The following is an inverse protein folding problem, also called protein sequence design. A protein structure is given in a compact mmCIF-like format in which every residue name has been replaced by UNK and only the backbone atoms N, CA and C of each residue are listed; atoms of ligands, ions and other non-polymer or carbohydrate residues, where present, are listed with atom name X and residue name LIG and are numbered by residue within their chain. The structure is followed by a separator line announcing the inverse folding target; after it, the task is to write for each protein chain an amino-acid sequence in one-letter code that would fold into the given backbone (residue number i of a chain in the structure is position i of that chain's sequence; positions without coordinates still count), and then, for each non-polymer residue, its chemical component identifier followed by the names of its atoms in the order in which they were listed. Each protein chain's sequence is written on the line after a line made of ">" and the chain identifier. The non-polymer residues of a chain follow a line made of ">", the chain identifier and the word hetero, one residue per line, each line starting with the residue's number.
data_IF_083624826518
#
_entry.id   IF_083624826518
#
_cell.length_a   1.000
_cell.length_b   1.000
_cell.length_c   1.000
_cell.angle_alpha   90.00
_cell.angle_beta   90.00
_cell.angle_gamma   90.00
#
_symmetry.space_group_name_H-M   'P 1'
#
loop_
_entity.id
_entity.type
_entity.pdbx_description
1 polymer ?
#
# COMPACT_ATOMS: atom_id res chain seq x y z
N UNK A 1 34.78 -15.08 -46.69
CA UNK A 1 33.15 -15.15 -47.14
C UNK A 1 32.45 -14.27 -46.54
N UNK A 2 31.67 -13.46 -47.66
CA UNK A 2 30.67 -12.27 -46.85
C UNK A 2 29.47 -13.53 -45.96
N UNK A 3 28.98 -12.24 -45.29
CA UNK A 3 28.47 -13.56 -43.69
C UNK A 3 26.60 -13.60 -44.43
N UNK A 4 26.60 -13.87 -44.60
CA UNK A 4 25.07 -15.01 -45.14
C UNK A 4 23.81 -13.94 -44.33
N UNK A 5 23.71 -13.14 -43.08
CA UNK A 5 23.10 -12.87 -42.17
C UNK A 5 22.55 -11.66 -42.52
N UNK A 6 23.57 -10.68 -43.47
CA UNK A 6 23.31 -9.60 -43.96
C UNK A 6 22.68 -9.29 -45.55
N UNK A 7 22.19 -10.47 -45.68
CA UNK A 7 21.53 -10.04 -47.34
C UNK A 7 19.81 -10.08 -46.66
N UNK A 8 19.73 -9.05 -47.58
CA UNK A 8 18.08 -8.35 -47.26
C UNK A 8 17.06 -9.37 -47.60
N UNK A 9 16.53 -9.84 -46.78
CA UNK A 9 15.38 -10.92 -47.00
C UNK A 9 14.07 -10.14 -47.68
N UNK A 10 13.34 -10.94 -48.69
CA UNK A 10 12.37 -10.69 -49.26
C UNK A 10 11.08 -10.55 -48.01
N UNK A 11 11.69 -11.27 -47.13
CA UNK A 11 9.65 -11.42 -46.24
C UNK A 11 9.93 -10.31 -44.93
N UNK A 12 11.42 -9.58 -44.39
CA UNK A 12 11.93 -9.02 -43.84
C UNK A 12 11.61 -7.26 -43.66
N UNK A 13 10.49 -6.92 -44.75
CA UNK A 13 10.57 -5.63 -44.86
C UNK A 13 10.22 -4.45 -43.60
N UNK A 14 10.70 -3.26 -43.78
CA UNK A 14 10.31 -2.44 -42.40
C UNK A 14 9.12 -2.09 -41.99
N UNK A 15 8.15 -1.98 -43.06
CA UNK A 15 6.45 -2.32 -43.20
C UNK A 15 5.59 -3.20 -42.44
N UNK A 16 6.27 -4.51 -42.21
CA UNK A 16 6.07 -5.37 -41.58
C UNK A 16 5.87 -5.33 -39.52
N UNK A 17 4.58 -5.01 -38.94
CA UNK A 17 5.35 -5.00 -37.53
C UNK A 17 5.25 -6.57 -37.19
N UNK A 18 6.54 -6.73 -36.37
CA UNK A 18 7.10 -7.79 -35.92
C UNK A 18 6.39 -8.33 -34.71
N UNK A 19 5.53 -7.56 -34.06
CA UNK A 19 5.23 -7.84 -32.92
C UNK A 19 3.36 -7.69 -32.77
N UNK A 20 2.75 -7.61 -34.17
CA UNK A 20 1.53 -7.44 -34.07
C UNK A 20 1.20 -9.01 -33.75
N UNK A 21 0.10 -9.51 -32.99
CA UNK A 21 -0.85 -10.51 -32.64
C UNK A 21 -1.64 -10.80 -33.19
N UNK A 22 -1.65 -11.56 -34.27
CA UNK A 22 -2.44 -12.21 -35.48
C UNK A 22 -3.00 -12.65 -34.54
N UNK A 23 -4.69 -12.62 -34.87
CA UNK A 23 -5.84 -12.98 -34.11
C UNK A 23 -6.36 -14.36 -34.37
N UNK A 24 -6.35 -15.47 -33.26
CA UNK A 24 -6.30 -17.17 -33.46
C UNK A 24 -7.40 -17.59 -34.02
N UNK A 25 -7.35 -17.47 -35.69
CA UNK A 25 -8.85 -18.41 -36.41
C UNK A 25 -8.96 -19.88 -36.20
N UNK A 26 -10.29 -19.89 -36.47
CA UNK A 26 -10.52 -21.42 -35.82
C UNK A 26 -9.56 -23.06 -36.87
N UNK A 27 -9.90 -22.03 -38.32
CA UNK A 27 -8.79 -22.63 -39.36
C UNK A 27 -6.96 -23.20 -38.59
N UNK A 28 -6.93 -22.37 -37.29
CA UNK A 28 -5.56 -22.93 -37.18
C UNK A 28 -5.26 -23.84 -36.45
N UNK A 29 -6.61 -24.26 -35.81
CA UNK A 29 -6.85 -25.31 -34.72
C UNK A 29 -6.41 -26.70 -35.42
N UNK A 30 -5.45 -26.68 -35.71
CA UNK A 30 -5.10 -28.49 -36.32
C UNK A 30 -5.46 -29.77 -35.20
N UNK A 31 -5.50 -28.89 -33.76
CA UNK A 31 -5.33 -30.05 -32.96
C UNK A 31 -6.89 -30.23 -32.97
N UNK A 32 -8.21 -29.95 -33.28
CA UNK A 32 -9.44 -29.80 -33.18
C UNK A 32 -10.27 -29.69 -31.71
N UNK A 33 -11.55 -30.22 -31.96
CA UNK A 33 -12.21 -29.93 -30.70
C UNK A 33 -11.33 -30.28 -29.01
N UNK A 34 -11.86 -30.08 -28.17
CA UNK A 34 -11.50 -30.06 -26.93
C UNK A 34 -12.05 -31.56 -26.65
N UNK A 35 -11.45 -32.84 -26.46
CA UNK A 35 -11.79 -33.92 -25.98
C UNK A 35 -12.72 -34.02 -24.07
N UNK A 36 -11.77 -32.78 -23.17
CA UNK A 36 -12.10 -32.88 -22.48
C UNK A 36 -12.57 -31.28 -22.39
N UNK A 37 -13.39 -31.30 -20.64
CA UNK A 37 -14.36 -29.89 -20.22
C UNK A 37 -13.16 -29.18 -19.30
N UNK A 38 -12.79 -28.32 -19.92
CA UNK A 38 -12.04 -27.35 -18.55
C UNK A 38 -13.31 -26.16 -17.63
N UNK A 39 -12.86 -26.13 -16.63
CA UNK A 39 -13.76 -24.97 -15.85
C UNK A 39 -12.98 -24.21 -15.08
N UNK A 40 -13.44 -23.50 -14.81
CA UNK A 40 -12.87 -22.33 -13.77
C UNK A 40 -14.11 -21.53 -13.09
N UNK A 41 -14.27 -21.85 -11.79
CA UNK A 41 -14.79 -21.12 -10.90
C UNK A 41 -14.45 -20.22 -9.33
N UNK A 42 -14.99 -19.01 -9.45
CA UNK A 42 -14.77 -18.38 -8.74
C UNK A 42 -15.84 -17.69 -7.97
N UNK A 43 -15.76 -17.41 -6.58
CA UNK A 43 -16.73 -16.70 -5.64
C UNK A 43 -16.95 -15.44 -5.65
N UNK A 44 -17.72 -14.82 -5.39
CA UNK A 44 -18.00 -13.17 -5.49
C UNK A 44 -18.34 -12.97 -3.97
N UNK A 45 -18.47 -11.62 -3.91
CA UNK A 45 -18.80 -11.17 -2.54
C UNK A 45 -20.47 -10.76 -2.61
N UNK A 46 -21.28 -11.00 -1.83
CA UNK A 46 -22.47 -11.20 -1.82
C UNK A 46 -23.29 -9.43 -2.71
N UNK A 47 -22.74 -8.49 -2.12
CA UNK A 47 -22.36 -7.15 -2.41
C UNK A 47 -23.25 -7.04 -3.54
N UNK A 48 -22.33 -7.81 -4.72
CA UNK A 48 -22.04 -7.64 -5.77
C UNK A 48 -23.14 -8.41 -6.77
N UNK A 49 -23.90 -9.54 -5.96
CA UNK A 49 -24.81 -10.08 -6.60
C UNK A 49 -26.01 -9.27 -7.69
N UNK A 50 -26.67 -8.70 -7.31
CA UNK A 50 -27.87 -7.51 -8.27
C UNK A 50 -26.53 -6.85 -9.01
N UNK A 51 -25.58 -6.29 -8.94
CA UNK A 51 -25.51 -5.82 -10.27
C UNK A 51 -24.77 -7.18 -11.00
N UNK A 52 -24.13 -7.88 -10.76
CA UNK A 52 -23.78 -9.82 -11.59
C UNK A 52 -25.16 -10.10 -12.26
N UNK A 53 -26.06 -10.07 -12.03
CA UNK A 53 -27.51 -10.49 -12.54
C UNK A 53 -27.68 -9.26 -13.40
N UNK A 54 -27.37 -8.52 -13.10
CA UNK A 54 -27.82 -7.29 -14.25
C UNK A 54 -27.13 -7.19 -15.37
N UNK A 55 -25.62 -7.61 -15.12
CA UNK A 55 -24.94 -7.62 -16.36
C UNK A 55 -24.61 -9.01 -16.91
N UNK A 56 -25.01 -9.48 -16.28
CA UNK A 56 -25.11 -11.16 -16.89
C UNK A 56 -25.49 -11.57 -18.47
N UNK A 57 -26.34 -11.20 -18.48
CA UNK A 57 -26.43 -11.37 -20.13
C UNK A 57 -25.46 -10.75 -21.04
N UNK A 58 -24.63 -9.58 -20.98
CA UNK A 58 -23.75 -9.34 -21.64
C UNK A 58 -22.24 -9.70 -21.57
N UNK A 59 -21.99 -10.35 -20.22
CA UNK A 59 -20.78 -11.48 -20.57
C UNK A 59 -21.61 -12.78 -20.86
N UNK A 60 -22.61 -13.23 -20.96
CA UNK A 60 -22.93 -14.73 -21.60
C UNK A 60 -22.55 -14.19 -23.14
N UNK A 61 -23.08 -13.29 -24.05
CA UNK A 61 -22.93 -12.83 -24.89
C UNK A 61 -21.46 -12.86 -25.66
N UNK A 62 -20.33 -12.05 -24.79
CA UNK A 62 -19.66 -11.81 -25.29
C UNK A 62 -18.40 -13.09 -24.48
N UNK A 63 -18.78 -14.02 -24.26
CA UNK A 63 -18.13 -15.42 -23.67
C UNK A 63 -18.99 -16.59 -24.87
N UNK A 64 -20.00 -16.44 -25.43
CA UNK A 64 -20.27 -17.01 -26.47
C UNK A 64 -19.95 -17.34 -27.94
N UNK A 65 -19.77 -15.57 -28.10
CA UNK A 65 -18.57 -15.58 -29.55
C UNK A 65 -16.97 -16.47 -28.89
N UNK A 66 -16.76 -16.71 -28.04
CA UNK A 66 -15.53 -17.67 -28.01
C UNK A 66 -15.97 -18.61 -27.94
N UNK A 67 -16.89 -19.33 -27.94
CA UNK A 67 -17.79 -20.56 -27.90
C UNK A 67 -17.33 -21.45 -26.27
N UNK A 68 -17.64 -20.10 -25.07
CA UNK A 68 -17.11 -20.49 -23.49
C UNK A 68 -18.73 -20.45 -23.11
N UNK A 69 -18.80 -21.47 -22.58
CA UNK A 69 -19.76 -21.21 -21.17
C UNK A 69 -19.78 -21.46 -20.01
N UNK A 70 -20.63 -20.01 -19.78
CA UNK A 70 -21.06 -19.26 -18.10
C UNK A 70 -22.16 -19.60 -17.56
N UNK A 71 -22.07 -19.97 -15.81
CA UNK A 71 -23.21 -20.21 -15.20
C UNK A 71 -22.65 -19.10 -13.94
N UNK A 72 -24.06 -18.57 -13.76
CA UNK A 72 -24.05 -17.82 -12.53
C UNK A 72 -24.45 -18.40 -11.23
N UNK A 73 -24.38 -19.03 -10.36
CA UNK A 73 -24.99 -19.29 -9.76
C UNK A 73 -24.88 -18.22 -7.55
N UNK A 74 -26.01 -17.53 -7.75
CA UNK A 74 -26.50 -16.96 -6.88
C UNK A 74 -26.54 -17.60 -5.60
N UNK A 75 -26.70 -18.34 -5.50
CA UNK A 75 -27.00 -19.39 -4.19
C UNK A 75 -25.58 -19.72 -3.03
N UNK A 76 -24.65 -20.40 -3.78
CA UNK A 76 -23.53 -20.64 -3.78
C UNK A 76 -22.83 -19.47 -3.81
N UNK A 77 -22.98 -18.14 -4.64
CA UNK A 77 -22.21 -16.58 -4.70
C UNK A 77 -21.25 -17.11 -5.65
N UNK A 78 -21.07 -18.29 -6.52
CA UNK A 78 -20.08 -18.40 -7.78
C UNK A 78 -20.30 -18.60 -8.96
N UNK A 79 -18.79 -18.01 -9.87
CA UNK A 79 -19.01 -17.43 -11.66
C UNK A 79 -18.25 -18.90 -11.80
N UNK A 80 -19.04 -19.66 -12.77
CA UNK A 80 -17.95 -21.03 -13.70
C UNK A 80 -18.18 -20.28 -15.20
N UNK A 81 -16.70 -20.63 -15.41
CA UNK A 81 -16.80 -20.58 -16.71
C UNK A 81 -16.10 -22.28 -17.56
N UNK A 82 -16.57 -22.50 -18.86
CA UNK A 82 -16.64 -23.89 -19.16
C UNK A 82 -16.26 -23.95 -20.44
N UNK A 83 -14.90 -24.75 -21.12
CA UNK A 83 -14.64 -24.77 -22.34
C UNK A 83 -16.04 -25.43 -23.03
N UNK A 84 -16.51 -25.71 -24.43
CA UNK A 84 -17.28 -26.11 -24.84
C UNK A 84 -16.89 -26.55 -26.25
N UNK A 85 -17.34 -27.78 -26.74
CA UNK A 85 -17.02 -28.49 -28.42
C UNK A 85 -16.95 -27.26 -29.41
N UNK A 86 -17.60 -26.18 -28.84
CA UNK A 86 -17.42 -24.73 -29.72
C UNK A 86 -16.36 -23.97 -30.12
N UNK A 87 -15.50 -24.25 -28.60
CA UNK A 87 -14.07 -23.67 -28.38
C UNK A 87 -13.23 -23.99 -29.18
N UNK A 88 -12.91 -23.09 -29.93
CA UNK A 88 -11.73 -23.31 -31.19
C UNK A 88 -10.31 -22.27 -30.39
N UNK A 89 -10.26 -21.77 -29.71
CA UNK A 89 -8.69 -20.86 -29.28
C UNK A 89 -8.65 -21.38 -27.63
N UNK A 90 -7.93 -22.69 -27.61
CA UNK A 90 -7.25 -22.87 -26.38
C UNK A 90 -7.02 -21.99 -25.28
N UNK A 91 -6.68 -20.65 -25.53
CA UNK A 91 -6.38 -19.67 -24.46
C UNK A 91 -7.40 -19.07 -24.05
N UNK A 92 -8.53 -19.10 -25.02
CA UNK A 92 -10.18 -18.28 -24.32
C UNK A 92 -9.85 -18.21 -23.02
N UNK A 93 -10.02 -19.50 -22.69
CA UNK A 93 -10.66 -19.76 -21.43
C UNK A 93 -9.91 -19.73 -20.31
N UNK A 94 -8.30 -19.24 -20.67
CA UNK A 94 -7.74 -18.44 -19.23
C UNK A 94 -8.16 -16.92 -19.27
N UNK A 95 -8.59 -16.26 -20.78
CA UNK A 95 -9.00 -15.06 -20.48
C UNK A 95 -10.21 -15.09 -19.93
N UNK A 96 -11.46 -16.41 -19.83
CA UNK A 96 -12.18 -16.25 -19.27
C UNK A 96 -12.27 -16.20 -17.84
N UNK A 97 -11.28 -16.97 -17.84
CA UNK A 97 -11.43 -17.01 -15.99
C UNK A 97 -10.43 -16.06 -15.43
N UNK A 98 -10.11 -15.27 -15.98
CA UNK A 98 -9.14 -13.90 -15.66
C UNK A 98 -10.16 -12.88 -15.66
N UNK A 99 -11.67 -13.32 -16.62
CA UNK A 99 -12.67 -11.71 -16.38
C UNK A 99 -13.38 -12.22 -15.14
N UNK A 100 -13.85 -13.36 -14.44
CA UNK A 100 -14.31 -13.77 -13.43
C UNK A 100 -14.08 -13.43 -12.43
N UNK A 101 -12.73 -13.30 -12.46
CA UNK A 101 -11.78 -12.79 -11.35
C UNK A 101 -11.58 -11.38 -11.32
N UNK A 102 -11.88 -10.63 -12.38
CA UNK A 102 -11.97 -9.66 -12.24
C UNK A 102 -12.87 -8.90 -12.07
N UNK A 103 -14.42 -9.78 -12.53
CA UNK A 103 -15.65 -9.34 -11.99
C UNK A 103 -16.10 -9.38 -10.57
N UNK A 104 -15.37 -10.22 -9.77
CA UNK A 104 -14.95 -10.65 -8.44
C UNK A 104 -14.50 -9.51 -7.74
N UNK A 105 -13.80 -9.02 -8.29
CA UNK A 105 -13.09 -7.98 -7.57
C UNK A 105 -13.79 -6.46 -8.10
N UNK A 106 -15.00 -6.69 -7.70
CA UNK A 106 -15.14 -5.21 -8.60
C UNK A 106 -15.58 -4.53 -9.90
N UNK A 107 -14.64 -4.49 -11.09
CA UNK A 107 -14.24 -4.63 -12.09
C UNK A 107 -15.57 -4.14 -12.88
N UNK A 108 -16.17 -3.32 -13.46
CA UNK A 108 -17.25 -2.80 -14.38
C UNK A 108 -17.26 -4.51 -15.34
N UNK A 109 -18.92 -5.12 -16.10
CA UNK A 109 -18.22 -5.61 -16.83
C UNK A 109 -18.25 -5.05 -18.17
N UNK A 110 -18.40 -3.47 -18.70
CA UNK A 110 -17.86 -3.43 -20.33
C UNK A 110 -16.10 -3.24 -20.01
N UNK A 111 -15.81 -3.29 -18.76
CA UNK A 111 -14.15 -3.24 -18.96
C UNK A 111 -13.66 -4.05 -18.45
N UNK A 112 -14.38 -5.11 -18.06
CA UNK A 112 -13.60 -6.66 -17.76
C UNK A 112 -13.85 -7.02 -18.70
N UNK A 113 -14.57 -7.26 -20.21
CA UNK A 113 -14.99 -7.95 -21.09
C UNK A 113 -13.73 -7.81 -22.41
N UNK A 114 -13.17 -6.74 -21.97
CA UNK A 114 -12.34 -6.05 -22.88
C UNK A 114 -10.84 -7.34 -22.38
N UNK A 115 -10.65 -8.31 -21.64
CA UNK A 115 -9.66 -8.83 -21.12
C UNK A 115 -9.92 -9.86 -22.50
N UNK A 116 -11.06 -10.20 -22.86
CA UNK A 116 -11.09 -10.97 -24.11
C UNK A 116 -10.02 -10.94 -25.50
N UNK A 117 -9.83 -9.99 -25.77
CA UNK A 117 -9.05 -9.53 -26.76
C UNK A 117 -7.40 -9.93 -26.39
N UNK A 118 -6.93 -10.46 -27.20
CA UNK A 118 -5.11 -11.01 -27.20
C UNK A 118 -4.28 -9.88 -26.67
N UNK A 119 -4.02 -8.73 -26.85
CA UNK A 119 -3.47 -7.73 -26.81
C UNK A 119 -3.63 -6.92 -25.04
N UNK A 120 -4.63 -7.70 -24.43
CA UNK A 120 -5.11 -7.07 -22.93
C UNK A 120 -4.70 -8.44 -22.42
N UNK A 121 -3.89 -7.90 -21.09
CA UNK A 121 -4.16 -8.78 -19.96
C UNK A 121 -4.20 -7.99 -18.59
N UNK A 122 -4.68 -9.10 -17.71
CA UNK A 122 -5.02 -8.71 -16.02
C UNK A 122 -3.72 -8.96 -14.97
N UNK A 123 -4.12 -8.14 -14.03
CA UNK A 123 -2.99 -8.46 -12.92
C UNK A 123 -3.67 -8.15 -11.62
N UNK A 124 -4.21 -9.02 -10.62
CA UNK A 124 -4.28 -8.87 -9.52
C UNK A 124 -3.75 -8.97 -8.22
N UNK A 125 -3.13 -7.55 -8.02
CA UNK A 125 -2.30 -7.59 -7.00
C UNK A 125 -2.72 -7.46 -5.54
N UNK A 126 -2.08 -8.22 -4.65
CA UNK A 126 -2.83 -8.53 -3.49
C UNK A 126 -1.83 -7.52 -2.71
N UNK A 127 -2.36 -6.32 -1.75
CA UNK A 127 -1.47 -5.36 -1.13
C UNK A 127 -1.69 -5.76 0.54
N UNK A 128 -2.69 -6.34 0.77
CA UNK A 128 -2.92 -6.68 2.64
C UNK A 128 -1.38 -7.33 2.83
N UNK A 129 -1.01 -8.69 2.24
CA UNK A 129 0.16 -9.20 3.26
C UNK A 129 1.61 -7.75 3.25
N UNK A 130 1.42 -7.30 2.54
CA UNK A 130 2.63 -5.88 2.04
C UNK A 130 2.78 -5.31 3.37
N UNK A 131 2.05 -5.07 4.12
CA UNK A 131 1.88 -4.03 5.37
C UNK A 131 1.00 -4.61 6.57
N UNK A 132 1.47 -4.98 7.63
CA UNK A 132 1.44 -5.57 9.33
C UNK A 132 0.36 -4.37 9.68
N UNK A 133 0.94 -3.28 10.21
CA UNK A 133 -0.05 -2.38 10.30
C UNK A 133 -1.26 -1.47 9.75
N UNK A 134 -2.49 -1.79 10.15
CA UNK A 134 -3.75 -1.21 9.71
C UNK A 134 -3.93 0.34 9.38
N UNK A 135 -3.25 1.27 10.01
CA UNK A 135 -3.49 2.72 9.80
C UNK A 135 -1.57 2.58 8.80
N UNK A 136 -0.87 2.08 8.52
CA UNK A 136 -0.10 2.59 7.59
C UNK A 136 -0.48 1.97 6.02
N UNK A 137 -1.42 0.71 6.56
CA UNK A 137 -1.62 0.15 4.97
C UNK A 137 -3.04 0.80 4.28
N UNK A 138 -3.81 1.53 5.37
CA UNK A 138 -4.79 2.55 4.70
C UNK A 138 -4.35 3.84 4.03
N UNK A 139 -3.27 4.51 4.83
CA UNK A 139 -2.77 5.81 4.54
C UNK A 139 -1.60 5.02 3.03
N UNK A 140 -0.90 3.97 3.03
CA UNK A 140 0.03 3.78 1.87
C UNK A 140 -1.16 3.69 0.73
N UNK A 141 -2.23 2.85 0.94
CA UNK A 141 -3.88 2.50 -0.09
C UNK A 141 -4.18 4.28 -0.74
N UNK A 142 -4.12 4.56 0.25
CA UNK A 142 -4.95 6.06 -0.15
C UNK A 142 -3.58 7.12 -0.81
N UNK A 143 -2.51 6.51 -1.00
CA UNK A 143 -1.74 7.32 -1.43
C UNK A 143 -1.12 6.98 -3.13
N UNK A 144 -1.94 5.71 -3.44
CA UNK A 144 -1.68 5.02 -4.39
C UNK A 144 -3.22 5.61 -5.06
N UNK A 145 -4.22 5.80 -4.88
CA UNK A 145 -5.45 7.06 -4.90
C UNK A 145 -4.93 8.33 -5.51
N UNK A 146 -4.51 9.11 -4.34
CA UNK A 146 -4.05 10.51 -4.22
C UNK A 146 -5.41 11.11 -4.00
N UNK A 147 -4.92 12.56 -3.72
CA UNK A 147 -5.84 13.46 -4.01
C UNK A 147 -7.55 13.65 -4.93
N UNK A 148 -8.48 13.38 -4.71
CA UNK A 148 -9.57 13.37 -5.51
C UNK A 148 -9.11 12.29 -7.00
N UNK A 149 -8.37 11.17 -6.14
CA UNK A 149 -7.66 10.58 -7.31
C UNK A 149 -6.94 10.98 -8.56
N UNK A 150 -6.18 11.84 -8.53
CA UNK A 150 -5.17 12.66 -9.07
C UNK A 150 -3.75 11.35 -9.59
N UNK A 151 -3.50 10.48 -8.43
CA UNK A 151 -2.29 10.12 -8.57
C UNK A 151 -2.71 8.58 -9.54
N UNK A 152 -3.63 8.12 -9.27
CA UNK A 152 -4.28 7.13 -10.02
C UNK A 152 -4.51 7.12 -11.40
N UNK A 153 -5.41 8.52 -11.42
CA UNK A 153 -5.50 8.62 -13.15
C UNK A 153 -4.49 9.38 -13.89
N UNK A 154 -3.05 9.94 -13.36
CA UNK A 154 -2.10 10.38 -13.71
C UNK A 154 -1.05 8.62 -13.75
N UNK A 155 -0.99 7.55 -13.23
CA UNK A 155 -0.84 6.22 -13.12
C UNK A 155 -1.49 5.55 -14.57
N UNK A 156 -2.87 5.67 -14.75
CA UNK A 156 -3.72 5.66 -16.10
C UNK A 156 -3.22 5.94 -17.16
N UNK A 157 -3.18 7.15 -16.98
CA UNK A 157 -3.03 7.95 -18.46
C UNK A 157 -1.26 7.96 -18.78
N UNK A 158 -0.73 7.60 -17.89
CA UNK A 158 0.95 7.18 -18.34
C UNK A 158 0.96 5.78 -18.81
N UNK A 159 0.70 4.89 -17.99
CA UNK A 159 0.87 3.41 -18.50
C UNK A 159 -0.17 3.32 -19.71
N UNK A 160 -1.32 3.73 -20.12
CA UNK A 160 -2.39 3.72 -20.85
C UNK A 160 -3.26 2.08 -20.32
N UNK A 161 -3.30 2.25 -18.58
CA UNK A 161 -3.56 1.07 -18.14
C UNK A 161 -5.19 1.03 -17.08
N UNK A 162 -5.94 0.15 -17.32
CA UNK A 162 -7.24 0.52 -16.32
C UNK A 162 -6.48 0.17 -14.84
N UNK A 163 -6.82 0.94 -13.82
CA UNK A 163 -6.43 0.76 -12.76
C UNK A 163 -7.66 0.77 -11.60
N UNK A 164 -8.31 -0.54 -10.58
CA UNK A 164 -9.16 -0.76 -9.80
C UNK A 164 -8.29 -0.98 -8.41
N UNK A 165 -8.26 0.25 -7.50
CA UNK A 165 -8.50 0.04 -6.11
C UNK A 165 -9.61 -0.57 -5.35
N UNK A 166 -9.95 -1.56 -4.83
CA UNK A 166 -11.24 -2.11 -4.09
C UNK A 166 -10.31 -3.42 -3.00
N UNK A 167 -10.48 -2.70 -1.91
CA UNK A 167 -10.43 -3.34 -0.27
C UNK A 167 -8.96 -3.53 -0.12
N UNK A 168 -8.17 -4.78 -0.49
CA UNK A 168 -7.37 -5.24 0.01
C UNK A 168 -6.57 -5.71 -1.53
N UNK A 169 -6.82 -5.39 -2.86
CA UNK A 169 -6.39 -5.52 -3.97
C UNK A 169 -6.61 -4.60 -4.68
N UNK A 170 -5.36 -4.65 -5.89
CA UNK A 170 -5.59 -3.57 -6.59
C UNK A 170 -5.79 -4.59 -8.30
N UNK A 171 -6.78 -4.13 -9.06
CA UNK A 171 -7.11 -4.58 -10.34
C UNK A 171 -6.85 -4.34 -11.29
N UNK A 172 -5.54 -4.37 -12.23
CA UNK A 172 -5.48 -3.62 -13.49
C UNK A 172 -5.38 -4.81 -14.57
N UNK A 173 -5.32 -3.52 -15.88
CA UNK A 173 -5.96 -3.93 -16.71
C UNK A 173 -4.73 -3.18 -18.09
N UNK A 174 -4.20 -4.21 -19.17
CA UNK A 174 -3.91 -3.26 -19.77
C UNK A 174 -2.76 -4.27 -20.86
N UNK A 175 -1.72 -3.97 -21.29
CA UNK A 175 -0.86 -4.67 -22.09
C UNK A 175 0.39 -5.03 -21.59
N UNK A 176 0.65 -6.36 -21.44
CA UNK A 176 2.12 -6.59 -20.46
C UNK A 176 3.01 -6.28 -20.19
N UNK A 177 4.12 -4.86 -20.57
CA UNK A 177 4.96 -4.65 -20.17
C UNK A 177 3.81 -3.26 -19.44
N UNK A 178 3.06 -2.68 -19.66
CA UNK A 178 2.56 -1.60 -18.51
C UNK A 178 2.21 -2.15 -17.46
N UNK A 179 1.77 -3.14 -17.36
CA UNK A 179 0.84 -4.12 -15.92
C UNK A 179 2.48 -4.30 -15.33
N UNK A 180 3.40 -4.60 -15.49
CA UNK A 180 4.61 -5.05 -14.80
C UNK A 180 5.38 -4.34 -13.86
N UNK A 181 5.19 -2.53 -15.03
CA UNK A 181 5.39 -1.03 -14.49
C UNK A 181 4.33 -1.05 -13.02
N UNK A 182 3.35 -1.03 -13.46
CA UNK A 182 2.17 -0.54 -12.61
C UNK A 182 1.84 -1.47 -11.42
N UNK A 183 2.55 -3.06 -11.47
CA UNK A 183 2.62 -4.01 -10.36
C UNK A 183 4.11 -3.52 -9.13
N UNK A 184 5.27 -2.91 -10.21
CA UNK A 184 6.38 -2.52 -9.23
C UNK A 184 5.71 -1.23 -8.54
N UNK A 185 5.07 0.11 -9.11
CA UNK A 185 4.78 1.09 -8.31
C UNK A 185 3.54 0.43 -7.18
N UNK A 186 2.43 -0.60 -7.57
CA UNK A 186 2.02 -0.08 -6.50
C UNK A 186 2.64 -1.02 -5.25
N UNK A 187 3.55 -1.75 -5.71
CA UNK A 187 4.53 -2.89 -4.16
C UNK A 187 5.26 -2.14 -3.73
N UNK A 188 5.93 -0.50 -4.35
CA UNK A 188 7.17 0.53 -3.77
C UNK A 188 6.18 0.87 -3.11
N UNK A 189 5.03 1.22 -3.60
CA UNK A 189 3.90 2.74 -2.82
C UNK A 189 3.56 1.30 -1.15
N UNK A 190 3.21 0.44 -1.39
CA UNK A 190 3.15 -0.36 -0.11
C UNK A 190 4.89 -0.21 0.59
N UNK A 191 5.41 -0.57 -0.16
CA UNK A 191 6.69 -0.57 0.59
C UNK A 191 7.10 1.02 1.18
N UNK A 192 6.79 1.99 1.04
CA UNK A 192 6.50 3.13 2.03
C UNK A 192 7.58 4.24 0.83
N UNK A 193 7.38 3.69 -0.36
CA UNK A 193 7.79 5.00 -1.62
C UNK A 193 6.74 5.65 -2.17
N UNK A 194 7.17 6.81 -2.12
CA UNK A 194 6.24 7.46 -2.71
C UNK A 194 5.88 7.41 -4.13
N UNK A 195 4.56 7.19 -5.01
CA UNK A 195 4.56 7.03 -6.19
C UNK A 195 4.59 8.38 -7.13
N UNK A 196 5.07 9.37 -6.43
CA UNK A 196 5.44 10.36 -7.68
C UNK A 196 6.86 10.13 -8.36
N UNK A 197 7.43 9.41 -7.17
CA UNK A 197 8.96 9.39 -7.86
C UNK A 197 8.57 8.06 -9.60
N UNK A 198 8.13 7.67 -8.96
CA UNK A 198 7.55 6.66 -10.58
C UNK A 198 6.96 7.26 -11.54
N UNK A 199 6.03 8.14 -10.76
CA UNK A 199 5.40 9.48 -12.38
C UNK A 199 6.47 10.09 -12.92
N UNK A 200 6.98 10.42 -12.17
CA UNK A 200 8.38 11.56 -12.46
C UNK A 200 9.10 10.33 -13.85
N UNK A 201 9.49 9.41 -13.42
CA UNK A 201 10.36 8.49 -14.38
C UNK A 201 9.61 7.81 -15.44
N UNK A 202 8.13 7.70 -15.53
CA UNK A 202 7.20 7.54 -16.55
C UNK A 202 6.78 8.44 -17.45
N UNK A 203 6.63 9.99 -17.00
CA UNK A 203 6.71 11.27 -17.61
C UNK A 203 7.96 11.28 -18.42
N UNK A 204 8.92 10.66 -17.70
CA UNK A 204 10.64 11.42 -18.85
C UNK A 204 10.20 9.95 -19.92
N UNK A 205 10.36 9.10 -19.34
CA UNK A 205 10.22 7.81 -20.04
C UNK A 205 9.32 8.06 -21.45
N UNK A 206 7.83 8.83 -21.16
CA UNK A 206 7.29 9.12 -22.31
C UNK A 206 7.11 10.44 -23.12
N UNK A 207 8.49 10.92 -22.54
CA UNK A 207 8.78 12.27 -23.29
C UNK A 207 9.96 11.80 -24.32
N UNK A 208 10.93 10.85 -23.48
CA UNK A 208 11.77 10.30 -24.23
C UNK A 208 11.61 9.01 -25.71
N UNK A 209 10.24 8.32 -25.57
CA UNK A 209 9.98 7.77 -26.81
C UNK A 209 8.89 8.38 -27.28
N UNK A 210 8.83 9.91 -27.31
CA UNK A 210 8.10 10.83 -28.34
C UNK A 210 9.43 11.48 -29.58
N UNK A 211 10.83 10.98 -29.46
CA UNK A 211 12.01 11.55 -29.39
C UNK A 211 12.37 10.26 -30.70
N UNK A 212 12.37 10.29 -31.97
CA UNK A 212 12.24 9.20 -33.16
C UNK A 212 13.93 8.63 -32.78
N UNK A 213 15.22 9.81 -32.46
CA UNK A 213 16.33 9.33 -32.40
C UNK A 213 16.53 8.72 -30.46
N UNK A 214 15.86 8.98 -29.87
CA UNK A 214 16.40 8.25 -28.33
C UNK A 214 15.28 6.81 -28.35
N UNK A 215 14.56 6.87 -28.97
CA UNK A 215 13.41 5.46 -28.73
C UNK A 215 13.70 4.27 -28.88
N UNK A 216 15.10 4.01 -29.45
CA UNK A 216 15.77 2.71 -29.50
C UNK A 216 17.25 2.85 -28.54
N UNK A 217 17.59 4.36 -28.18
CA UNK A 217 18.21 3.74 -27.06
C UNK A 217 18.13 3.61 -25.55
N UNK A 218 19.19 3.37 -25.12
CA UNK A 218 19.04 2.90 -23.62
C UNK A 218 18.33 4.15 -22.30
N UNK A 219 17.46 4.55 -21.68
CA UNK A 219 17.30 5.45 -21.20
C UNK A 219 17.72 5.44 -20.09
N UNK A 220 18.66 4.63 -18.71
CA UNK A 220 18.95 5.05 -17.90
C UNK A 220 19.59 5.43 -17.26
N UNK A 221 20.34 6.37 -18.41
CA UNK A 221 21.52 7.42 -18.22
C UNK A 221 20.18 9.26 -18.09
N UNK A 222 19.30 9.17 -18.60
CA UNK A 222 18.44 9.88 -18.21
C UNK A 222 17.48 10.02 -16.85
N UNK A 223 17.13 8.57 -16.22
CA UNK A 223 16.24 8.61 -15.57
C UNK A 223 16.83 8.77 -14.52
N UNK A 224 16.02 9.56 -13.51
CA UNK A 224 16.60 10.21 -12.00
C UNK A 224 16.82 9.00 -10.94
N UNK A 225 17.95 9.20 -10.68
CA UNK A 225 18.10 7.80 -9.46
C UNK A 225 18.20 8.25 -8.34
N UNK A 226 16.53 8.31 -7.53
CA UNK A 226 16.17 7.88 -6.12
C UNK A 226 17.01 7.68 -5.22
N UNK A 227 17.88 8.32 -4.25
CA UNK A 227 18.72 7.40 -3.27
C UNK A 227 17.44 6.69 -2.23
N UNK A 228 17.15 5.77 -2.14
CA UNK A 228 16.97 5.18 -0.94
C UNK A 228 17.33 5.79 0.54
N UNK A 229 16.41 6.56 1.25
CA UNK A 229 16.57 7.34 2.53
C UNK A 229 17.17 5.90 3.29
N UNK A 230 18.05 5.66 3.65
CA UNK A 230 17.99 4.01 5.07
C UNK A 230 17.22 4.78 6.24
N UNK A 231 16.42 3.70 6.58
CA UNK A 231 15.56 4.28 7.48
C UNK A 231 16.14 3.86 9.16
N UNK A 232 17.56 3.46 8.72
CA UNK A 232 18.68 3.75 10.55
C UNK A 232 19.23 5.03 10.52
N UNK A 233 19.38 5.57 9.72
CA UNK A 233 19.72 7.04 9.61
C UNK A 233 18.52 8.04 9.90
N UNK A 234 17.28 7.47 9.50
CA UNK A 234 16.20 8.38 10.13
C UNK A 234 15.47 8.62 11.93
N UNK A 235 16.17 7.06 11.82
CA UNK A 235 15.37 6.80 13.49
C UNK A 235 16.53 7.38 14.28
N UNK A 236 17.82 7.64 14.31
CA UNK A 236 18.13 8.62 14.78
C UNK A 236 17.53 9.90 15.43
N UNK A 237 17.38 9.36 17.34
CA UNK A 237 16.40 10.58 17.49
C UNK A 237 17.35 11.94 17.07
N UNK A 238 16.76 13.56 17.22
CA UNK A 238 17.48 14.79 16.80
C UNK A 238 18.28 14.42 17.99
N UNK A 239 19.17 14.73 18.08
CA UNK A 239 20.32 14.74 19.40
C UNK A 239 20.53 16.40 19.46
N UNK A 240 19.45 16.95 20.95
CA UNK A 240 18.96 18.53 20.76
C UNK A 240 20.75 18.36 22.00
N UNK A 241 21.42 18.89 20.92
CA UNK A 241 22.56 19.16 21.62
C UNK A 241 22.42 20.58 22.65
N UNK A 242 22.00 20.51 23.54
CA UNK A 242 21.97 21.60 24.85
C UNK A 242 22.99 22.57 23.99
N UNK A 243 23.16 23.34 23.74
CA UNK A 243 23.91 24.74 23.00
C UNK A 243 24.62 25.47 24.63
N UNK A 244 24.11 25.06 25.95
CA UNK A 244 24.14 25.31 27.39
C UNK A 244 26.62 25.02 26.98
N UNK A 245 26.60 25.61 27.34
CA UNK A 245 28.43 25.57 27.97
C UNK A 245 28.57 24.29 29.34
N UNK A 246 29.09 23.02 28.50
CA UNK A 246 29.15 22.38 29.67
C UNK A 246 29.80 22.76 30.67
N UNK A 247 29.70 22.37 31.61
CA UNK A 247 30.55 23.14 33.02
C UNK A 247 31.76 22.55 33.13
N UNK A 248 32.84 22.59 33.08
CA UNK A 248 34.30 22.27 32.97
C UNK A 248 33.98 21.81 34.43
N UNK A 249 34.09 19.97 34.60
CA UNK A 249 34.29 19.58 35.80
C UNK A 249 36.10 19.18 36.14
N UNK A 250 36.97 19.79 36.74
CA UNK A 250 38.37 19.21 36.67
C UNK A 250 38.23 17.47 37.03
N UNK A 251 37.57 16.97 37.64
CA UNK A 251 37.29 15.53 37.84
C UNK A 251 36.47 14.95 36.77
N UNK A 252 36.34 13.40 36.46
CA UNK A 252 35.48 12.94 35.77
C UNK A 252 34.49 12.52 37.08
N UNK A 253 33.48 12.37 36.52
CA UNK A 253 32.27 11.82 37.78
C UNK A 253 32.52 10.44 38.09
N UNK A 254 32.37 10.33 39.36
CA UNK A 254 32.60 8.84 39.77
C UNK A 254 32.21 7.76 38.91
N UNK A 255 32.93 6.60 38.39
CA UNK A 255 32.87 5.36 37.67
C UNK A 255 31.31 5.10 38.15
N UNK A 256 29.91 5.35 37.42
CA UNK A 256 28.69 4.55 37.71
C UNK A 256 28.92 3.03 37.97
N UNK A 257 28.79 2.32 38.78
CA UNK A 257 28.60 0.82 39.20
C UNK A 257 28.30 0.34 37.96
N UNK A 258 28.89 -1.05 37.96
CA UNK A 258 28.24 -2.26 36.91
C UNK A 258 26.95 -2.44 37.07
N UNK A 259 26.24 -2.99 36.12
CA UNK A 259 25.07 -4.10 36.48
C UNK A 259 25.17 -5.10 37.66
N UNK A 260 26.33 -5.56 37.25
CA UNK A 260 26.98 -6.72 37.71
C UNK A 260 26.98 -6.52 39.70
N UNK A 261 28.07 -5.35 39.71
CA UNK A 261 28.23 -4.82 40.80
C UNK A 261 27.12 -4.39 41.93
N UNK A 262 26.01 -4.30 41.34
CA UNK A 262 24.88 -3.65 41.63
C UNK A 262 23.72 -4.61 42.01
N UNK A 263 23.72 -5.89 40.88
CA UNK A 263 23.52 -6.84 41.76
C UNK A 263 23.86 -7.78 42.36
N UNK A 264 25.17 -7.68 42.68
CA UNK A 264 26.03 -8.15 44.10
C UNK A 264 25.93 -7.74 45.23
N UNK A 265 25.67 -6.02 45.52
CA UNK A 265 25.39 -5.47 46.28
C UNK A 265 24.11 -5.95 46.64
N UNK A 266 22.58 -6.02 45.64
CA UNK A 266 21.31 -6.22 46.13
C UNK A 266 21.25 -7.57 45.85
N UNK A 267 22.45 -8.78 46.15
CA UNK A 267 22.19 -9.70 46.55
C UNK A 267 21.00 -10.81 45.42
N UNK A 268 21.20 -10.22 44.45
CA UNK A 268 20.40 -10.57 43.62
C UNK A 268 20.77 -11.48 42.37
N UNK A 269 21.99 -11.10 42.46
CA UNK A 269 23.40 -12.40 41.37
C UNK A 269 23.11 -13.63 41.96
N UNK A 270 23.26 -13.60 43.60
CA UNK A 270 23.19 -15.29 44.18
C UNK A 270 21.99 -16.00 43.97
N UNK A 271 21.00 -15.47 43.73
CA UNK A 271 19.55 -15.83 42.85
C UNK A 271 19.38 -16.84 42.20
N UNK A 272 18.79 -17.98 42.24
CA UNK A 272 18.69 -19.18 41.11
C UNK A 272 17.63 -17.84 40.24
N UNK A 273 17.65 -18.66 38.86
CA UNK A 273 17.04 -18.04 38.08
C UNK A 273 15.13 -17.94 38.10
N UNK A 274 14.93 -19.07 38.73
CA UNK A 274 13.28 -19.54 39.04
C UNK A 274 12.94 -17.86 40.01
N UNK A 275 13.59 -17.74 41.24
CA UNK A 275 13.61 -17.02 41.96
C UNK A 275 13.87 -15.23 41.53
N UNK A 276 14.61 -15.36 40.77
CA UNK A 276 15.09 -13.83 39.85
C UNK A 276 13.48 -13.63 38.86
N UNK A 277 13.14 -14.57 38.04
CA UNK A 277 11.79 -14.45 37.19
C UNK A 277 10.71 -13.87 38.57
N UNK A 278 10.51 -14.43 39.49
CA UNK A 278 9.08 -14.87 40.84
C UNK A 278 9.39 -13.01 41.25
N UNK A 279 10.92 -12.75 41.59
CA UNK A 279 10.86 -11.07 42.10
C UNK A 279 10.50 -10.17 40.68
N UNK A 280 10.67 -10.63 39.70
CA UNK A 280 10.23 -9.89 38.66
C UNK A 280 8.69 -9.49 38.27
N UNK A 281 8.11 -10.86 38.22
CA UNK A 281 6.87 -10.96 38.44
C UNK A 281 5.66 -10.07 39.39
N UNK A 282 6.37 -10.36 40.80
CA UNK A 282 5.95 -9.57 41.95
C UNK A 282 6.18 -8.08 41.88
N UNK A 283 7.08 -7.60 41.64
CA UNK A 283 7.54 -6.07 41.05
C UNK A 283 6.34 -5.65 39.94
N UNK A 284 6.52 -6.23 38.96
CA UNK A 284 5.18 -5.81 37.74
C UNK A 284 3.93 -5.98 38.56
N UNK A 285 3.49 -6.97 38.98
CA UNK A 285 2.04 -6.65 39.82
C UNK A 285 1.75 -5.69 40.82
N UNK A 286 2.74 -5.44 41.77
CA UNK A 286 2.97 -3.94 42.28
C UNK A 286 2.78 -2.55 41.94
N UNK A 287 3.36 -3.00 40.83
CA UNK A 287 3.47 -1.63 39.91
C UNK A 287 2.10 -2.13 39.23
N UNK A 288 1.36 -2.72 38.87
CA UNK A 288 -0.07 -2.88 38.00
C UNK A 288 -0.70 -2.30 39.39
N UNK A 289 -1.18 -3.35 40.58
CA UNK A 289 -2.04 -2.80 41.81
C UNK A 289 -1.61 -1.03 41.83
N UNK A 290 -0.45 -0.73 42.30
CA UNK A 290 -0.20 0.98 42.42
C UNK A 290 -1.04 1.43 41.19
N UNK A 291 -0.82 1.44 40.06
CA UNK A 291 -1.42 2.24 39.21
C UNK A 291 -2.74 2.22 38.90
N UNK A 292 -3.31 0.69 39.53
CA UNK A 292 -5.05 0.60 39.58
C UNK A 292 -5.57 1.17 40.77
N UNK A 293 -4.80 1.76 42.05
CA UNK A 293 -5.15 2.39 43.12
C UNK A 293 -4.90 3.99 42.55
N UNK A 294 -4.28 4.33 41.92
CA UNK A 294 -3.73 5.44 41.84
C UNK A 294 -4.84 5.88 40.45
N UNK A 295 -5.38 4.83 39.88
CA UNK A 295 -6.57 5.21 39.04
C UNK A 295 -8.03 5.58 39.86
N UNK A 296 -8.08 4.59 40.82
CA UNK A 296 -9.20 4.28 41.28
C UNK A 296 -9.15 5.63 42.26
N UNK A 297 -8.46 5.98 42.70
CA UNK A 297 -8.35 7.24 43.70
C UNK A 297 -8.45 8.70 43.17
N UNK A 298 -8.31 8.53 41.83
CA UNK A 298 -8.64 9.62 41.24
C UNK A 298 -9.87 9.76 40.51
N UNK A 299 -10.35 8.31 40.31
CA UNK A 299 -12.18 8.00 40.16
C UNK A 299 -12.61 8.21 41.72
N UNK A 300 -12.44 8.44 42.27
CA UNK A 300 -13.17 8.58 43.98
C UNK A 300 -13.41 10.37 44.06
N UNK A 301 -11.83 10.55 43.27
CA UNK A 301 -11.63 12.33 43.35
C UNK A 301 -12.51 12.82 42.50
N UNK A 302 -13.13 11.84 41.35
CA UNK A 302 -14.04 12.63 40.50
C UNK A 302 -15.43 13.16 40.80
N UNK A 303 -15.53 11.83 41.65
CA UNK A 303 -16.97 11.64 42.39
C UNK A 303 -17.47 12.38 43.64
N UNK A 304 -16.42 13.03 44.29
CA UNK A 304 -16.38 13.83 45.41
C UNK A 304 -17.30 15.45 44.89
N UNK A 305 -18.65 15.32 45.39
CA UNK A 305 -19.16 16.81 45.16
C UNK A 305 -18.23 17.98 45.54
N UNK A 306 -18.45 18.54 44.58
CA UNK A 306 -17.99 20.60 45.04
C UNK A 306 -18.09 20.66 46.52
N UNK A 307 -17.00 20.97 47.13
CA UNK A 307 -17.35 21.78 48.56
C UNK A 307 -18.05 23.41 48.44
N UNK A 308 -18.94 23.48 48.83
CA UNK A 308 -19.57 24.92 48.64
C UNK A 308 -18.34 25.91 49.33
N UNK A 309 -18.67 26.50 48.61
CA UNK A 309 -17.18 28.19 48.40
C UNK A 309 -16.93 28.69 49.93
N UNK A 310 -16.26 28.49 50.15
CA UNK A 310 -15.83 29.26 51.52
C UNK A 310 -14.55 29.50 51.86
N UNK A 311 -13.62 28.31 51.57
CA UNK A 311 -12.10 28.45 52.03
C UNK A 311 -11.32 27.99 50.31
N UNK A 312 -11.75 28.02 49.15
CA UNK A 312 -11.20 27.60 48.18
C UNK A 312 -10.37 29.19 47.24
N UNK A 313 -10.86 30.12 47.86
CA UNK A 313 -10.68 31.45 47.33
C UNK A 313 -9.21 32.13 48.01
N UNK A 314 -8.72 31.48 49.44
CA UNK A 314 -7.47 31.72 49.94
C UNK A 314 -6.70 30.80 49.32
N UNK A 315 -6.12 29.15 48.65
CA UNK A 315 -5.64 28.51 48.51
C UNK A 315 -4.79 29.04 47.11
N UNK A 316 -5.58 29.48 46.47
CA UNK A 316 -5.45 30.10 45.11
C UNK A 316 -4.56 30.94 44.61
N UNK A 317 -4.61 31.76 45.88
CA UNK A 317 -3.84 33.63 45.80
C UNK A 317 -2.46 32.92 46.38
N UNK A 318 -2.17 31.94 47.12
CA UNK A 318 -1.23 31.39 47.59
C UNK A 318 -0.39 30.72 47.04
N UNK A 319 -0.93 29.96 45.69
CA UNK A 319 -0.20 29.35 44.90
C UNK A 319 0.19 29.86 43.31
N UNK A 320 -0.55 30.93 43.40
CA UNK A 320 0.36 31.79 42.53
C UNK A 320 1.32 32.77 42.77
N UNK A 321 1.64 33.03 43.85
CA UNK A 321 2.54 33.86 44.36
C UNK A 321 4.17 33.28 44.10
N UNK A 322 4.26 31.89 44.00
CA UNK A 322 5.59 30.71 44.01
C UNK A 322 5.79 30.60 43.14
N UNK A 323 5.62 30.89 41.51
CA UNK A 323 5.76 30.26 40.27
C UNK A 323 5.58 31.54 39.19
N UNK A 324 6.64 32.66 40.10
CA UNK A 324 7.10 33.60 39.16
C UNK A 324 8.56 33.49 38.62
N UNK A 325 8.90 33.10 37.50
CA UNK A 325 10.46 32.36 37.25
C UNK A 325 10.92 31.16 36.35
N UNK A 326 10.29 31.84 35.51
CA UNK A 326 10.53 31.06 34.02
C UNK A 326 9.92 31.49 32.52
N UNK A 327 10.65 32.23 31.98
CA UNK A 327 10.38 32.70 30.47
C UNK A 327 9.79 31.51 29.64
N UNK A 328 8.97 31.74 28.90
CA UNK A 328 8.47 30.35 27.94
C UNK A 328 7.04 30.54 27.24
N UNK A 329 6.22 31.77 27.46
CA UNK A 329 4.64 31.82 27.68
C UNK A 329 4.69 32.64 25.88
N UNK A 330 5.38 33.32 25.34
CA UNK A 330 5.04 34.24 24.47
C UNK A 330 4.88 33.78 22.68
N UNK A 331 5.32 31.95 22.31
CA UNK A 331 5.90 31.64 21.19
C UNK A 331 4.08 30.76 20.83
N UNK A 332 3.13 30.84 22.29
CA UNK A 332 1.86 29.94 21.58
C UNK A 332 0.86 30.81 21.53
N UNK A 333 1.01 32.24 22.15
CA UNK A 333 -0.04 33.19 21.40
C UNK A 333 0.23 33.52 19.90
N UNK A 334 0.96 34.17 19.70
CA UNK A 334 1.36 34.11 17.63
C UNK A 334 1.01 33.10 16.96
N UNK A 335 0.61 31.68 17.28
CA UNK A 335 0.30 31.16 16.26
C UNK A 335 -1.03 30.91 15.84
N UNK A 336 -1.71 31.43 17.70
CA UNK A 336 -2.97 31.54 17.47
C UNK A 336 -4.07 32.12 16.43
N UNK A 337 -2.97 33.50 16.22
CA UNK A 337 -3.57 34.93 16.15
C UNK A 337 -3.76 34.49 14.56
N UNK A 338 -2.53 34.04 13.94
CA UNK A 338 -2.13 33.81 12.47
C UNK A 338 -2.91 32.58 11.72
N UNK A 339 -3.27 31.65 12.47
CA UNK A 339 -4.25 30.63 11.75
C UNK A 339 -6.38 31.62 12.13
N UNK A 340 -6.13 32.64 12.18
CA UNK A 340 -7.77 32.87 12.71
C UNK A 340 -7.94 34.19 11.61
N UNK A 341 -6.73 34.56 10.66
CA UNK A 341 -6.73 36.04 10.11
C UNK A 341 -6.92 35.30 8.48
N UNK A 342 -5.93 34.15 7.84
CA UNK A 342 -6.02 33.25 6.79
C UNK A 342 -7.14 32.40 6.62
N UNK A 343 -8.08 32.66 7.25
CA UNK A 343 -9.75 32.21 7.33
C UNK A 343 -10.75 33.01 6.74
N UNK A 344 -10.13 34.25 6.42
CA UNK A 344 -11.44 35.22 6.49
C UNK A 344 -11.14 36.01 5.28
N UNK A 345 -10.08 35.49 4.51
CA UNK A 345 -10.20 36.02 3.10
C UNK A 345 -9.81 35.02 2.13
N UNK A 346 -10.62 33.77 2.43
CA UNK A 346 -11.27 33.11 0.49
C UNK A 346 -12.99 32.57 0.98
#
# INVERSE_FOLDING_TARGET
>A
MPSTYNVDKPWDTDDIDKWKEDAFTPDQNVGGTFSEESSFATLFPKYRETYLKASWPMITRALEKRGIACQLDLVEGSMTVKTTRKTFDPASILNARDLIKLLARSVPAPQAIKILDDGVACDVIKIRGLVRNKDRFVKRRQRILGPNGSTLKALELLTQTYILVQGNTVSVMGGFKPLKEVRRVVEDCMANIHPIYHIKELMIKRELAKDPELANENWDRFLPHFKKRNLTKRRKPFKVTDKAKKVYTPFPPAQEKSKVDMQMESGEYFLTQMAKERASKEKKEEAVRGKIEEKKRKREEAFQAPREDGEAKKKKKKKKSNSDGSEGGEKKKRKKEKATADAMEE
#
